data_IF_005419774845
#
_entry.id   IF_005419774845
#
_cell.length_a   1.000
_cell.length_b   1.000
_cell.length_c   1.000
_cell.angle_alpha   90.00
_cell.angle_beta   90.00
_cell.angle_gamma   90.00
#
_symmetry.space_group_name_H-M   'P 1'
#
loop_
_entity.id
_entity.type
_entity.pdbx_description
1 polymer ?
#
# COMPACT_ATOMS: atom_id res chain seq x y z
N UNK A 1 -11.30 15.99 3.37
CA UNK A 1 -11.03 15.41 4.30
C UNK A 1 -9.80 14.41 3.99
N UNK A 2 -8.86 13.87 4.94
CA UNK A 2 -8.65 12.54 4.18
C UNK A 2 -8.98 11.09 4.09
N UNK A 3 -8.97 10.90 3.06
CA UNK A 3 -9.80 9.36 3.05
C UNK A 3 -8.68 8.02 2.12
N UNK A 4 -7.30 8.61 2.03
CA UNK A 4 -7.02 7.35 1.73
C UNK A 4 -5.74 6.81 2.16
N UNK A 5 -5.54 6.12 2.54
CA UNK A 5 -4.66 4.63 3.07
C UNK A 5 -3.57 4.34 1.54
N UNK A 6 -2.21 4.52 1.60
CA UNK A 6 -1.38 3.86 1.02
C UNK A 6 -0.78 2.46 1.29
N UNK A 7 -0.93 1.46 0.20
CA UNK A 7 -0.01 0.54 0.31
C UNK A 7 1.17 0.14 -0.63
N UNK A 8 2.47 0.39 -0.26
CA UNK A 8 3.51 0.05 -1.36
C UNK A 8 3.20 -1.14 -1.24
N UNK A 9 3.40 -1.40 -2.83
CA UNK A 9 3.27 -2.70 -3.40
C UNK A 9 4.35 -3.09 -4.19
N UNK A 10 5.03 -4.31 -3.72
CA UNK A 10 6.62 -4.26 -4.79
C UNK A 10 6.69 -6.03 -4.85
N UNK A 11 8.17 -6.20 -5.74
CA UNK A 11 8.44 -7.57 -5.68
C UNK A 11 8.08 -8.31 -4.48
N UNK A 12 8.40 -9.42 -4.19
CA UNK A 12 8.69 -10.02 -2.78
C UNK A 12 8.09 -9.54 -1.87
N UNK A 13 6.95 -8.40 -1.63
CA UNK A 13 6.29 -7.96 -0.37
C UNK A 13 5.63 -9.34 0.61
N UNK A 14 5.39 -9.34 1.58
CA UNK A 14 4.57 -10.49 2.52
C UNK A 14 3.42 -10.02 2.36
N UNK A 15 2.53 -11.20 1.95
CA UNK A 15 1.29 -11.06 1.80
C UNK A 15 0.43 -11.39 3.35
N UNK A 16 0.79 -12.06 4.20
CA UNK A 16 0.48 -12.03 5.31
C UNK A 16 0.31 -10.72 6.48
N UNK A 17 1.20 -9.86 5.99
CA UNK A 17 1.01 -9.05 6.78
C UNK A 17 0.07 -7.39 7.00
N UNK A 18 -0.19 -7.73 5.49
CA UNK A 18 -1.45 -7.07 5.08
C UNK A 18 -2.37 -6.90 5.25
N UNK A 19 -3.13 -8.76 5.28
CA UNK A 19 -3.99 -9.23 5.05
C UNK A 19 -5.33 -8.69 6.72
N UNK A 20 -5.20 -8.81 7.89
CA UNK A 20 -5.71 -8.34 8.55
C UNK A 20 -5.72 -6.22 8.49
N UNK A 21 -5.05 -5.90 8.34
CA UNK A 21 -5.03 -4.74 8.55
C UNK A 21 -5.74 -3.76 7.09
N UNK A 22 -5.71 -4.50 5.82
CA UNK A 22 -5.96 -3.92 4.38
C UNK A 22 -7.55 -3.92 4.34
N UNK A 23 -7.90 -5.91 4.65
CA UNK A 23 -9.57 -6.26 5.01
C UNK A 23 -9.94 -4.87 5.79
N UNK A 24 -9.87 -4.76 6.96
CA UNK A 24 -10.78 -3.73 7.60
C UNK A 24 -10.72 -2.48 6.88
N UNK A 25 -9.36 -1.94 6.77
CA UNK A 25 -9.51 -0.54 6.49
C UNK A 25 -10.18 -0.60 5.35
N UNK A 26 -10.28 -1.49 4.24
CA UNK A 26 -11.38 -1.11 2.93
C UNK A 26 -12.73 -1.33 3.52
N UNK A 27 -12.88 -2.42 4.02
CA UNK A 27 -14.18 -2.88 4.17
C UNK A 27 -14.94 -1.93 4.78
N UNK A 28 -14.16 -1.07 5.84
CA UNK A 28 -14.67 -0.31 7.03
C UNK A 28 -16.07 -1.44 7.90
N UNK A 29 -15.92 -2.73 7.94
CA UNK A 29 -16.95 -3.41 8.25
C UNK A 29 -17.18 -3.24 10.10
N UNK A 30 -16.32 -2.67 10.77
CA UNK A 30 -16.24 -2.51 12.30
C UNK A 30 -15.72 -0.97 12.43
N UNK A 31 -15.91 -0.14 11.92
CA UNK A 31 -15.77 0.88 12.17
C UNK A 31 -16.90 1.87 12.95
N UNK A 32 -16.62 2.70 13.42
CA UNK A 32 -17.76 3.58 14.27
C UNK A 32 -18.77 3.86 13.30
N UNK A 33 -20.01 4.05 14.09
CA UNK A 33 -21.48 4.26 13.46
C UNK A 33 -21.17 5.89 12.71
N UNK A 34 -21.72 6.31 11.40
CA UNK A 34 -21.37 7.19 10.84
C UNK A 34 -19.61 7.55 10.31
N UNK A 35 -18.88 6.54 10.54
CA UNK A 35 -17.83 6.65 9.63
C UNK A 35 -17.78 6.21 7.89
N UNK A 36 -17.18 6.53 7.23
CA UNK A 36 -17.53 5.85 5.72
C UNK A 36 -15.47 5.42 5.77
N UNK A 37 -15.72 4.22 4.85
CA UNK A 37 -14.47 3.07 5.09
C UNK A 37 -13.29 4.07 4.37
N UNK A 38 -12.06 3.95 4.81
CA UNK A 38 -11.57 4.35 3.91
C UNK A 38 -10.61 3.41 2.48
N UNK A 39 -10.58 4.50 1.76
CA UNK A 39 -9.60 3.49 0.66
C UNK A 39 -8.30 3.02 0.36
N UNK A 40 -8.24 2.08 0.20
CA UNK A 40 -6.82 1.97 0.01
C UNK A 40 -6.43 2.16 -1.06
N UNK A 41 -5.24 2.53 -1.54
CA UNK A 41 -4.65 2.60 -2.63
C UNK A 41 -3.38 2.35 -2.98
N UNK A 42 -3.03 1.45 -3.94
CA UNK A 42 -1.78 0.31 -4.52
C UNK A 42 -0.70 1.48 -4.95
N UNK A 43 0.67 1.35 -4.26
CA UNK A 43 1.55 2.25 -5.02
C UNK A 43 2.73 1.85 -5.58
N UNK A 44 2.97 1.61 -6.28
CA UNK A 44 4.11 1.03 -7.14
C UNK A 44 5.14 2.13 -7.36
N UNK A 45 6.49 1.87 -7.62
CA UNK A 45 8.32 2.67 -8.07
C UNK A 45 6.94 2.80 -9.49
N UNK A 46 6.87 1.89 -10.41
CA UNK A 46 6.07 2.07 -11.65
C UNK A 46 4.53 1.79 -11.64
N UNK A 47 3.45 1.38 -13.08
CA UNK A 47 2.80 1.16 -13.47
C UNK A 47 2.90 -0.72 -13.91
N UNK A 48 3.73 -1.41 -13.17
CA UNK A 48 3.84 -2.59 -13.80
C UNK A 48 3.88 -4.10 -12.68
N UNK A 49 2.71 -4.77 -13.15
CA UNK A 49 2.72 -5.98 -11.96
C UNK A 49 3.74 -6.23 -11.46
N UNK A 50 3.82 -6.69 -10.11
CA UNK A 50 4.40 -6.74 -8.83
C UNK A 50 4.44 -7.91 -8.56
N UNK A 51 5.12 -9.45 -8.11
CA UNK A 51 4.65 -10.87 -7.86
C UNK A 51 4.93 -10.79 -6.27
N UNK A 52 4.35 -10.52 -5.55
CA UNK A 52 4.34 -10.94 -3.66
C UNK A 52 4.95 -12.43 -3.37
N UNK A 53 5.57 -12.34 -2.12
CA UNK A 53 5.96 -13.92 -1.70
C UNK A 53 5.36 -14.74 -1.32
N UNK A 54 4.15 -14.55 -1.85
CA UNK A 54 3.19 -15.73 -1.59
C UNK A 54 2.63 -16.12 -3.53
N UNK A 55 3.45 -15.06 -4.37
CA UNK A 55 3.47 -15.42 -5.94
C UNK A 55 1.45 -14.93 -6.53
N UNK A 56 1.11 -14.28 -5.62
CA UNK A 56 0.18 -12.89 -6.21
C UNK A 56 1.10 -11.91 -7.43
N UNK A 57 0.26 -11.77 -8.25
CA UNK A 57 0.30 -10.70 -8.79
C UNK A 57 -0.38 -9.56 -8.45
N UNK A 58 0.11 -8.16 -8.23
CA UNK A 58 -0.68 -6.97 -7.96
C UNK A 58 -0.48 -5.81 -9.39
N UNK A 59 -1.35 -5.19 -10.21
CA UNK A 59 -1.22 -4.00 -10.99
C UNK A 59 -1.08 -2.73 -9.50
N UNK A 60 -0.29 -2.25 -9.49
CA UNK A 60 -0.45 -1.12 -8.72
C UNK A 60 -1.32 -0.02 -9.37
N UNK A 61 -2.20 0.39 -8.43
CA UNK A 61 -3.31 1.89 -8.90
C UNK A 61 -2.48 2.99 -9.12
N UNK A 62 -1.69 3.12 -8.59
CA UNK A 62 -0.95 4.73 -8.72
C UNK A 62 0.86 4.37 -8.97
N UNK A 63 1.65 5.16 -9.61
CA UNK A 63 2.66 5.43 -8.82
C UNK A 63 3.36 5.80 -8.36
N UNK A 64 4.59 6.08 -7.37
CA UNK A 64 4.91 6.93 -6.23
C UNK A 64 4.78 8.54 -6.31
N UNK A 65 5.37 8.62 -7.96
CA UNK A 65 5.32 10.75 -7.92
C UNK A 65 3.61 10.85 -7.73
N UNK A 66 2.63 10.37 -8.29
CA UNK A 66 1.11 10.13 -8.08
C UNK A 66 0.65 10.29 -6.32
N UNK A 67 1.69 9.72 -5.58
CA UNK A 67 1.34 9.64 -4.28
C UNK A 67 1.70 11.22 -3.28
N UNK A 68 0.22 11.62 -2.68
CA UNK A 68 0.48 12.64 -2.05
C UNK A 68 0.34 12.47 -0.26
N UNK A 69 1.40 12.48 0.25
CA UNK A 69 1.65 12.21 1.74
C UNK A 69 1.22 12.82 2.41
N UNK A 70 1.11 14.42 2.45
CA UNK A 70 0.32 15.17 3.03
C UNK A 70 -1.12 14.98 3.08
N UNK A 71 -2.23 14.71 2.37
CA UNK A 71 -3.69 13.80 1.95
C UNK A 71 -3.67 12.56 2.25
N UNK A 72 -2.68 11.86 2.67
CA UNK A 72 -3.08 10.23 3.28
C UNK A 72 -3.28 10.84 4.88
N UNK A 73 -3.80 9.23 5.02
CA UNK A 73 -4.27 8.88 6.06
C UNK A 73 -3.14 8.45 6.86
N UNK A 74 -2.69 7.33 5.96
CA UNK A 74 -1.38 6.25 6.44
C UNK A 74 -0.82 6.00 5.28
N UNK A 75 0.78 5.47 5.52
CA UNK A 75 1.36 4.77 4.30
C UNK A 75 1.38 3.50 5.14
N UNK A 76 1.40 2.33 4.66
CA UNK A 76 1.83 0.92 5.01
C UNK A 76 3.00 0.59 3.64
N UNK A 77 4.09 0.21 4.82
CA UNK A 77 5.41 -0.58 3.99
C UNK A 77 5.06 -1.99 5.07
N UNK A 78 5.13 -2.76 3.91
CA UNK A 78 5.18 -3.77 4.08
C UNK A 78 6.36 -4.32 4.28
N UNK A 79 7.16 -5.95 4.91
CA UNK A 79 8.24 -6.52 4.43
C UNK A 79 8.49 -6.83 3.58
N UNK A 80 9.73 -7.55 3.13
CA UNK A 80 9.82 -7.64 1.93
C UNK A 80 11.39 -8.04 1.84
N UNK A 81 11.78 -8.96 0.61
CA UNK A 81 13.48 -9.41 0.32
C UNK A 81 14.35 -8.25 -0.07
N UNK A 82 13.29 -7.13 -0.92
CA UNK A 82 14.31 -6.58 -1.65
C UNK A 82 14.66 -4.72 -1.18
N UNK A 83 14.15 -5.14 0.47
CA UNK A 83 14.50 -3.48 0.69
C UNK A 83 15.40 -2.54 0.84
N UNK A 84 16.98 -3.30 0.69
CA UNK A 84 18.39 -2.87 0.90
C UNK A 84 18.55 -2.52 -1.01
N UNK A 85 17.61 -2.83 -2.00
CA UNK A 85 17.84 -2.05 -3.31
C UNK A 85 17.37 -0.83 -3.49
N UNK A 86 18.15 0.02 -4.69
CA UNK A 86 18.20 1.35 -4.66
C UNK A 86 17.00 1.67 -5.10
N UNK A 87 15.92 0.93 -5.50
CA UNK A 87 14.64 1.26 -6.09
C UNK A 87 13.66 1.78 -5.01
N UNK A 88 13.83 0.95 -3.92
CA UNK A 88 12.64 1.65 -2.95
C UNK A 88 13.25 3.18 -2.19
N UNK A 89 14.45 3.31 -2.38
CA UNK A 89 14.83 4.73 -1.92
C UNK A 89 13.76 5.82 -1.66
N UNK A 90 13.63 6.28 -3.01
CA UNK A 90 12.69 7.04 -2.85
C UNK A 90 11.05 7.06 -1.59
N UNK A 91 10.56 5.62 -1.69
CA UNK A 91 9.24 5.58 -0.80
C UNK A 91 10.09 6.09 0.65
N UNK A 92 11.56 5.57 0.87
CA UNK A 92 11.81 5.51 2.29
C UNK A 92 11.99 6.83 2.49
N UNK A 93 12.38 7.60 1.54
CA UNK A 93 12.56 9.53 2.06
C UNK A 93 11.80 10.68 1.49
N UNK A 94 10.43 9.66 1.52
CA UNK A 94 9.59 10.56 1.69
C UNK A 94 8.86 11.38 2.52
#
# INVERSE_FOLDING_TARGET
>A
MKNKVYLYVFDTMADWEIGYLSTEINSGRYYKKGLMPLKIVTVGIHKNPITTMGGLEILPEIELKECNIEESVALILPGGNTWTEAIHAPIIRM
#
